data_IF_484779679573
#
_entry.id   IF_484779679573
#
_cell.length_a   1.000
_cell.length_b   1.000
_cell.length_c   1.000
_cell.angle_alpha   90.00
_cell.angle_beta   90.00
_cell.angle_gamma   90.00
#
_symmetry.space_group_name_H-M   'P 1'
#
loop_
_entity.id
_entity.type
_entity.pdbx_description
1 polymer ?
#
# COMPACT_ATOMS: atom_id res chain seq x y z
N UNK A 1 7.06 14.18 -5.42
CA UNK A 1 7.51 12.96 -4.04
C UNK A 1 8.91 13.58 -3.85
N UNK A 2 9.23 13.41 -2.43
CA UNK A 2 10.46 13.83 -1.85
C UNK A 2 11.50 13.48 -2.65
N UNK A 3 12.75 14.39 -2.62
CA UNK A 3 14.05 13.62 -2.91
C UNK A 3 14.81 12.73 -2.80
N UNK A 4 14.96 12.42 -1.17
CA UNK A 4 15.34 11.02 -0.17
C UNK A 4 14.66 9.62 -1.10
N UNK A 5 13.16 9.87 -1.02
CA UNK A 5 12.28 8.90 -1.40
C UNK A 5 12.89 8.85 -3.28
N UNK A 6 12.62 9.65 -4.06
CA UNK A 6 13.30 9.47 -5.42
C UNK A 6 14.47 8.49 -5.44
N UNK A 7 15.54 9.06 -4.61
CA UNK A 7 16.82 8.64 -5.03
C UNK A 7 16.61 7.08 -4.11
N UNK A 8 16.06 6.51 -3.63
CA UNK A 8 15.76 5.19 -3.41
C UNK A 8 14.76 4.51 -4.18
N UNK A 9 14.07 4.71 -4.71
CA UNK A 9 13.24 4.58 -5.82
C UNK A 9 14.51 4.61 -7.42
N UNK A 10 15.40 5.30 -7.58
CA UNK A 10 15.97 5.25 -8.74
C UNK A 10 17.09 4.24 -8.39
N UNK A 11 17.59 4.01 -6.98
CA UNK A 11 18.55 3.01 -6.58
C UNK A 11 18.20 1.65 -6.56
N UNK A 12 16.71 1.19 -7.13
CA UNK A 12 16.27 -0.01 -7.34
C UNK A 12 15.50 -0.03 -8.51
N UNK A 13 16.00 -0.17 -9.78
CA UNK A 13 15.48 -0.36 -10.96
C UNK A 13 14.59 -0.94 -11.48
N UNK A 14 14.45 -2.32 -10.66
CA UNK A 14 13.44 -3.63 -10.81
C UNK A 14 12.49 -3.58 -9.95
N UNK A 15 12.24 -2.57 -8.90
CA UNK A 15 11.06 -2.38 -8.38
C UNK A 15 9.81 -2.30 -9.04
N UNK A 16 9.11 -2.76 -8.98
CA UNK A 16 7.38 -2.84 -9.83
C UNK A 16 5.98 -2.39 -8.85
N UNK A 17 6.40 -2.91 -7.37
CA UNK A 17 5.43 -2.85 -6.40
C UNK A 17 5.64 -2.03 -5.13
N UNK A 18 4.79 -1.54 -4.79
CA UNK A 18 5.14 -1.11 -3.32
C UNK A 18 3.78 -0.62 -2.88
N UNK A 19 4.26 -0.93 -1.34
CA UNK A 19 3.19 -1.02 -0.18
C UNK A 19 3.06 0.30 0.17
N UNK A 20 2.08 0.83 0.16
CA UNK A 20 1.93 2.34 0.74
C UNK A 20 1.25 2.22 2.37
N UNK A 21 1.68 3.16 3.15
CA UNK A 21 0.65 2.72 4.55
C UNK A 21 1.03 4.10 5.99
N UNK A 22 0.14 4.50 6.42
CA UNK A 22 0.35 5.97 7.02
C UNK A 22 -0.66 6.92 7.06
N UNK A 23 -0.35 8.01 7.23
CA UNK A 23 -0.92 9.49 7.58
C UNK A 23 -0.61 10.61 6.97
N UNK A 24 -2.13 11.65 6.67
CA UNK A 24 -3.05 11.17 6.90
C UNK A 24 -3.48 10.95 5.41
N UNK A 25 -3.99 9.83 5.23
CA UNK A 25 -4.96 9.26 4.04
C UNK A 25 -5.38 10.03 2.54
N UNK A 26 -6.17 10.86 3.63
CA UNK A 26 -6.38 12.41 1.96
C UNK A 26 -5.01 13.59 1.42
N UNK A 27 -4.25 13.16 2.40
CA UNK A 27 -2.90 14.02 2.26
C UNK A 27 -1.56 13.45 1.61
N UNK A 28 -0.67 12.87 2.62
CA UNK A 28 0.20 12.19 1.69
C UNK A 28 0.73 11.37 1.60
N UNK A 29 -0.69 10.44 2.19
CA UNK A 29 -0.53 8.73 1.60
C UNK A 29 -1.48 9.09 -0.30
N UNK A 30 -2.54 9.95 -0.34
CA UNK A 30 -3.05 10.24 -1.31
C UNK A 30 -2.24 10.58 -2.52
N UNK A 31 -1.29 11.86 -2.15
CA UNK A 31 -0.59 12.69 -2.82
C UNK A 31 0.84 11.37 -3.24
N UNK A 32 1.06 11.00 -2.82
CA UNK A 32 2.65 9.84 -2.97
C UNK A 32 2.10 8.64 -3.42
N UNK A 33 0.72 8.06 -3.33
CA UNK A 33 -0.04 7.31 -4.27
C UNK A 33 0.12 7.61 -5.53
N UNK A 34 -0.51 8.74 -5.96
CA UNK A 34 -0.36 9.00 -7.28
C UNK A 34 0.82 9.75 -8.05
N UNK A 35 1.86 10.00 -7.42
CA UNK A 35 3.14 10.18 -7.84
C UNK A 35 3.83 9.01 -8.28
N UNK A 36 3.41 7.84 -7.27
CA UNK A 36 3.86 6.06 -7.42
C UNK A 36 3.29 5.58 -8.72
N UNK A 37 1.68 5.90 -9.15
CA UNK A 37 1.04 5.69 -10.15
C UNK A 37 1.66 6.36 -11.36
N UNK A 38 2.14 7.69 -11.35
CA UNK A 38 2.55 8.18 -12.57
C UNK A 38 3.77 7.94 -12.83
N UNK A 39 4.74 7.02 -11.84
CA UNK A 39 6.29 6.73 -12.47
C UNK A 39 5.38 5.31 -12.74
N UNK A 40 4.90 5.04 -13.28
CA UNK A 40 3.90 3.30 -13.73
C UNK A 40 4.69 2.33 -12.44
N UNK A 41 4.47 2.57 -10.77
CA UNK A 41 4.80 1.35 -10.19
C UNK A 41 3.24 1.13 -9.77
N UNK A 42 3.12 -0.23 -9.51
CA UNK A 42 2.01 -0.56 -9.00
C UNK A 42 1.68 -0.71 -7.14
N UNK A 43 0.84 0.17 -7.23
CA UNK A 43 0.57 0.27 -5.91
C UNK A 43 -0.52 0.18 -4.95
N UNK A 44 -0.08 -0.43 -4.23
CA UNK A 44 -0.92 -1.40 -3.14
C UNK A 44 -1.20 -0.52 -1.61
N UNK A 45 -1.88 0.07 -1.57
CA UNK A 45 -2.56 0.58 -0.09
C UNK A 45 -3.20 0.13 1.07
N UNK A 46 -2.21 -0.35 2.23
CA UNK A 46 -2.59 -0.58 3.11
C UNK A 46 -4.05 -0.11 3.90
N UNK A 47 -5.09 -0.24 3.54
CA UNK A 47 -6.34 0.33 4.17
C UNK A 47 -6.50 0.43 5.81
N UNK A 48 -6.22 -0.66 6.66
CA UNK A 48 -6.23 -0.40 8.09
C UNK A 48 -4.89 -0.74 8.72
N UNK A 49 -3.92 0.63 8.07
CA UNK A 49 -3.12 1.02 8.46
C UNK A 49 -2.63 2.30 7.65
N UNK A 50 -3.58 2.70 7.26
CA UNK A 50 -3.89 4.26 6.76
C UNK A 50 -5.09 4.84 7.67
N UNK A 51 -4.80 6.37 8.08
CA UNK A 51 -5.98 6.87 8.90
C UNK A 51 -5.68 8.25 8.28
N UNK A 52 -6.85 9.04 8.71
CA UNK A 52 -7.36 10.63 8.23
C UNK A 52 -7.84 11.01 9.56
N UNK A 53 -7.69 12.30 10.21
CA UNK A 53 -8.42 12.69 11.35
C UNK A 53 -10.54 12.69 11.04
N UNK A 54 -10.83 12.71 9.81
CA UNK A 54 -12.09 12.67 9.35
C UNK A 54 -12.42 11.71 8.69
N UNK A 55 -13.44 10.50 9.24
CA UNK A 55 -13.85 9.03 8.49
C UNK A 55 -14.34 9.63 6.79
N UNK A 56 -14.52 10.87 6.59
CA UNK A 56 -15.16 11.22 5.23
C UNK A 56 -13.75 11.35 4.47
N UNK A 57 -12.99 12.18 4.78
CA UNK A 57 -11.49 12.21 4.12
C UNK A 57 -10.75 11.19 3.97
N UNK A 58 -10.85 10.23 5.00
CA UNK A 58 -10.13 8.98 4.74
C UNK A 58 -10.88 8.18 3.45
N UNK A 59 -12.15 8.00 3.34
CA UNK A 59 -13.07 7.16 2.57
C UNK A 59 -13.09 7.84 1.43
N UNK A 60 -13.49 9.01 1.00
CA UNK A 60 -13.27 9.73 -0.34
C UNK A 60 -11.32 9.50 -0.67
N UNK A 61 -10.25 9.72 0.06
CA UNK A 61 -8.92 9.66 -0.55
C UNK A 61 -9.04 7.66 -0.80
N UNK A 62 -8.98 7.12 -0.31
CA UNK A 62 -9.52 5.24 -0.31
C UNK A 62 -10.25 5.18 -1.79
N UNK A 63 -11.48 5.82 -2.09
CA UNK A 63 -11.67 5.80 -3.02
C UNK A 63 -11.80 6.63 -4.18
N UNK A 64 -10.97 7.83 -4.18
CA UNK A 64 -9.90 7.98 -5.36
C UNK A 64 -8.93 7.40 -5.46
N UNK A 65 -8.34 7.04 -4.98
CA UNK A 65 -6.33 6.30 -4.94
C UNK A 65 -7.23 4.94 -5.90
N UNK A 66 -8.61 4.34 -5.30
CA UNK A 66 -8.63 3.66 -5.96
C UNK A 66 -9.38 3.29 -7.27
N UNK A 67 -9.83 4.84 -7.68
CA UNK A 67 -9.98 5.01 -9.09
C UNK A 67 -8.82 5.08 -10.08
N UNK A 68 -7.87 6.08 -9.52
CA UNK A 68 -6.68 6.22 -9.85
C UNK A 68 -5.78 4.79 -10.18
N UNK A 69 -5.98 3.61 -9.78
CA UNK A 69 -5.65 2.45 -10.41
C UNK A 69 -5.14 2.03 -8.84
N UNK A 70 -4.63 2.58 -8.06
CA UNK A 70 -4.16 1.93 -6.72
C UNK A 70 -4.90 0.57 -6.18
N UNK A 71 -3.83 -0.40 -5.87
CA UNK A 71 -5.15 -1.91 -5.57
C UNK A 71 -5.12 -1.43 -3.52
N UNK A 72 -6.65 -1.29 -3.16
CA UNK A 72 -6.71 -1.27 -1.98
C UNK A 72 -6.58 -3.00 -1.07
N UNK A 73 -5.63 -2.67 -0.41
CA UNK A 73 -5.85 -4.18 0.55
C UNK A 73 -5.71 -3.95 2.12
N UNK A 74 -5.60 -5.08 2.77
CA UNK A 74 -5.00 -5.43 4.24
C UNK A 74 -3.80 -5.62 4.80
N UNK A 75 -3.36 -5.08 5.86
CA UNK A 75 -1.96 -5.29 6.20
C UNK A 75 -2.17 -7.29 5.80
N UNK A 76 -3.40 -8.13 6.54
CA UNK A 76 -2.86 -9.46 6.33
C UNK A 76 -3.28 -9.75 4.92
N UNK A 77 -4.12 -9.45 4.26
CA UNK A 77 -4.40 -9.63 2.82
C UNK A 77 -3.13 -9.67 1.73
N UNK A 78 -2.46 -8.69 2.24
CA UNK A 78 -0.67 -8.60 1.35
C UNK A 78 0.21 -9.12 1.71
N UNK A 79 0.05 -9.43 3.39
CA UNK A 79 1.01 -11.03 3.69
C UNK A 79 1.36 -12.02 3.36
N UNK A 80 -0.27 -12.43 3.26
CA UNK A 80 -0.53 -14.02 2.33
C UNK A 80 -0.41 -13.57 0.79
N UNK A 81 -0.65 -12.85 -0.04
CA UNK A 81 -0.22 -12.49 -1.30
C UNK A 81 1.43 -12.34 -1.26
N UNK A 82 1.91 -12.22 -0.66
CA UNK A 82 3.35 -11.81 -0.16
C UNK A 82 4.23 -13.50 -0.23
N UNK A 83 3.17 -14.27 0.65
CA UNK A 83 3.83 -15.59 0.58
C UNK A 83 3.03 -17.03 -0.11
N UNK A 84 2.55 -16.29 -1.29
CA UNK A 84 1.92 -17.00 -2.01
C UNK A 84 1.24 -18.15 -1.84
N UNK A 85 1.43 -19.01 -1.25
CA UNK A 85 1.26 -20.20 -0.97
C UNK A 85 0.78 -20.86 0.70
N UNK A 86 -0.66 -21.39 0.83
CA UNK A 86 -1.01 -21.90 2.23
C UNK A 86 0.12 -22.96 2.83
N UNK A 87 0.57 -23.62 2.06
CA UNK A 87 1.93 -24.83 2.14
C UNK A 87 3.22 -23.90 2.94
N UNK A 88 3.17 -22.60 2.42
CA UNK A 88 4.43 -21.68 2.79
C UNK A 88 4.62 -21.71 4.70
N UNK A 89 6.04 -22.08 5.05
CA UNK A 89 6.77 -22.97 6.25
C UNK A 89 5.66 -21.16 7.21
N UNK A 90 5.38 -19.68 6.79
CA UNK A 90 5.36 -18.95 7.42
C UNK A 90 3.88 -18.27 7.41
N UNK A 91 3.18 -19.05 6.91
CA UNK A 91 1.75 -19.00 6.18
C UNK A 91 0.64 -19.12 7.92
N UNK A 92 1.51 -20.16 8.56
CA UNK A 92 0.51 -20.37 9.93
C UNK A 92 0.24 -18.97 10.73
N UNK A 93 1.70 -18.33 10.59
CA UNK A 93 2.18 -17.33 11.72
C UNK A 93 1.37 -16.03 11.19
N UNK A 94 1.05 -15.78 9.62
CA UNK A 94 0.50 -14.60 9.27
C UNK A 94 -0.91 -14.27 8.91
N UNK A 95 -1.93 -16.09 8.88
CA UNK A 95 -3.20 -16.05 8.45
C UNK A 95 -4.06 -15.64 9.54
N UNK A 96 -3.64 -15.46 10.44
CA UNK A 96 -4.55 -15.16 11.89
C UNK A 96 -5.33 -16.36 12.50
N UNK A 97 -4.74 -17.52 11.78
CA UNK A 97 -5.87 -19.16 11.82
C UNK A 97 -5.53 -19.36 13.05
N UNK A 98 -5.75 -19.52 14.42
CA UNK A 98 -5.47 -20.02 15.28
C UNK A 98 -6.36 -21.34 15.64
N UNK A 99 -5.35 -22.38 15.59
CA UNK A 99 -5.64 -23.52 15.57
C UNK A 99 -6.03 -23.46 16.91
#
# INVERSE_FOLDING_TARGET
MVPVVQQELDAQPHLRSVLLCGIETHACIQTTALDLLDQGLQVHVVVDACTSRSQVERLVALARMRQSGAFLSTSEGLIIQLLGDASHPQFKKSSGYRS
#
